data_IF_200304198950
#
_entry.id   IF_200304198950
#
_cell.length_a   1.000
_cell.length_b   1.000
_cell.length_c   1.000
_cell.angle_alpha   90.00
_cell.angle_beta   90.00
_cell.angle_gamma   90.00
#
_symmetry.space_group_name_H-M   'P 1'
#
loop_
_entity.id
_entity.type
_entity.pdbx_description
1 polymer ?
#
# COMPACT_ATOMS: atom_id res chain seq x y z
N UNK A 1 -67.94 -30.10 -9.09
CA UNK A 1 -67.19 -29.36 -9.27
C UNK A 1 -65.86 -29.46 -8.19
N UNK A 2 -64.44 -30.00 -9.19
CA UNK A 2 -63.32 -30.41 -8.61
C UNK A 2 -62.34 -29.06 -8.91
N UNK A 3 -61.75 -28.40 -7.92
CA UNK A 3 -61.25 -27.17 -8.09
C UNK A 3 -59.62 -28.01 -8.09
N UNK A 4 -58.92 -28.18 -9.60
CA UNK A 4 -57.41 -28.35 -9.12
C UNK A 4 -56.64 -27.28 -9.08
N UNK A 5 -55.90 -27.41 -7.93
CA UNK A 5 -54.71 -26.58 -7.40
C UNK A 5 -53.47 -26.78 -8.42
N UNK A 6 -53.42 -25.43 -8.95
CA UNK A 6 -51.99 -25.43 -9.90
C UNK A 6 -51.03 -25.15 -8.75
N UNK A 7 -49.91 -26.25 -8.72
CA UNK A 7 -48.31 -25.81 -7.93
C UNK A 7 -47.59 -25.18 -8.99
N UNK A 8 -46.92 -24.15 -8.80
CA UNK A 8 -46.17 -23.82 -9.53
C UNK A 8 -44.74 -23.49 -8.98
N UNK A 9 -44.16 -25.33 -9.20
CA UNK A 9 -42.98 -25.12 -8.94
C UNK A 9 -42.10 -24.39 -9.67
N UNK A 10 -41.31 -22.89 -8.94
CA UNK A 10 -40.33 -22.56 -9.24
C UNK A 10 -39.29 -23.21 -9.14
N UNK A 11 -38.93 -23.67 -10.17
CA UNK A 11 -37.28 -24.39 -10.72
C UNK A 11 -36.14 -23.33 -10.86
N UNK A 12 -35.67 -22.89 -9.51
CA UNK A 12 -34.63 -22.10 -9.57
C UNK A 12 -33.56 -22.80 -10.02
N UNK A 13 -33.10 -22.93 -11.15
CA UNK A 13 -31.86 -22.99 -11.69
C UNK A 13 -30.75 -22.69 -11.15
N UNK A 14 -30.03 -22.89 -10.36
CA UNK A 14 -29.06 -22.33 -10.21
C UNK A 14 -27.85 -22.64 -11.15
N UNK A 15 -27.84 -21.59 -11.94
CA UNK A 15 -26.80 -21.06 -12.51
C UNK A 15 -25.50 -20.93 -12.05
N UNK A 16 -24.69 -22.45 -11.65
CA UNK A 16 -23.65 -22.20 -11.42
C UNK A 16 -22.75 -22.27 -12.68
N UNK A 17 -22.73 -20.78 -13.17
CA UNK A 17 -21.69 -20.42 -14.27
C UNK A 17 -20.44 -20.48 -13.35
N UNK A 18 -19.53 -21.73 -14.44
CA UNK A 18 -18.52 -21.46 -13.80
C UNK A 18 -17.67 -20.26 -14.50
N UNK A 19 -17.80 -19.10 -14.11
CA UNK A 19 -16.86 -17.54 -14.39
C UNK A 19 -15.12 -18.51 -14.02
N UNK A 20 -15.00 -19.21 -15.07
CA UNK A 20 -13.49 -19.71 -15.50
C UNK A 20 -13.00 -17.84 -15.01
N UNK A 21 -12.22 -17.58 -13.58
CA UNK A 21 -12.30 -15.81 -13.20
C UNK A 21 -11.29 -15.09 -13.99
N UNK A 22 -12.00 -14.01 -14.35
CA UNK A 22 -11.25 -13.14 -15.17
C UNK A 22 -11.00 -12.36 -13.67
N UNK A 23 -9.50 -12.07 -13.61
CA UNK A 23 -8.83 -11.46 -12.91
C UNK A 23 -9.21 -10.00 -13.18
N UNK A 24 -9.75 -9.35 -12.00
CA UNK A 24 -10.20 -8.38 -11.69
C UNK A 24 -8.66 -7.34 -11.17
N UNK A 25 -8.31 -6.47 -11.34
CA UNK A 25 -7.22 -5.57 -10.53
C UNK A 25 -7.92 -4.29 -9.66
N UNK A 26 -7.52 -4.57 -8.99
CA UNK A 26 -7.86 -3.44 -7.84
C UNK A 26 -7.01 -2.70 -7.49
N UNK A 27 -7.55 -1.08 -7.94
CA UNK A 27 -6.62 0.50 -7.61
C UNK A 27 -7.06 0.96 -6.12
N UNK A 28 -5.95 1.11 -5.29
CA UNK A 28 -6.83 1.82 -4.38
C UNK A 28 -6.20 3.37 -4.56
N UNK A 29 -6.44 4.61 -4.23
CA UNK A 29 -6.25 6.19 -4.37
C UNK A 29 -6.82 7.15 -3.59
N UNK A 30 -6.32 7.98 -3.53
CA UNK A 30 -6.78 9.23 -2.85
C UNK A 30 -6.88 10.26 -4.44
N UNK A 31 -7.49 11.67 -3.79
CA UNK A 31 -7.67 13.03 -4.56
C UNK A 31 -7.42 13.89 -4.02
N UNK A 32 -6.87 15.08 -4.62
CA UNK A 32 -6.95 16.38 -3.66
C UNK A 32 -5.49 16.64 -2.70
N UNK A 33 -6.52 17.01 -1.50
CA UNK A 33 -6.16 17.20 -0.29
C UNK A 33 -6.13 15.72 0.65
N UNK A 34 -6.80 14.69 0.46
CA UNK A 34 -7.34 13.73 1.06
C UNK A 34 -7.41 13.45 2.06
N UNK A 35 -8.65 14.39 2.32
CA UNK A 35 -10.10 14.62 2.89
C UNK A 35 -11.16 13.91 2.58
N UNK A 36 -11.70 13.69 1.48
CA UNK A 36 -12.58 13.00 1.05
C UNK A 36 -12.63 11.83 1.05
N UNK A 37 -10.97 10.95 1.47
CA UNK A 37 -10.98 9.98 1.69
C UNK A 37 -10.55 8.90 0.26
N UNK A 38 -11.06 7.49 0.63
CA UNK A 38 -10.12 6.10 0.00
C UNK A 38 -11.47 6.61 -1.48
N UNK A 39 -10.67 5.95 -2.35
CA UNK A 39 -11.43 5.77 -3.55
C UNK A 39 -10.78 4.79 -4.33
N UNK A 40 -11.53 3.82 -5.12
CA UNK A 40 -11.17 2.63 -5.56
C UNK A 40 -11.58 2.45 -7.38
N UNK A 41 -10.58 2.10 -7.73
CA UNK A 41 -10.88 1.61 -9.33
C UNK A 41 -10.61 0.30 -9.90
N UNK A 42 -10.94 -0.37 -10.84
CA UNK A 42 -10.80 -1.84 -11.30
C UNK A 42 -9.72 -1.66 -12.61
N UNK A 43 -9.59 -2.94 -13.00
CA UNK A 43 -9.58 -3.04 -14.26
C UNK A 43 -9.52 -4.17 -14.48
N UNK A 44 -9.68 -4.93 -16.11
CA UNK A 44 -9.67 -6.54 -16.09
C UNK A 44 -8.86 -6.35 -17.09
N UNK A 45 -7.75 -5.69 -17.70
CA UNK A 45 -6.49 -5.40 -18.62
C UNK A 45 -5.13 -5.08 -17.88
N UNK A 46 -5.54 -4.21 -16.91
CA UNK A 46 -4.52 -4.05 -16.07
C UNK A 46 -4.16 -2.35 -16.27
N UNK A 47 -4.53 -1.87 -17.51
CA UNK A 47 -4.18 -0.72 -18.23
C UNK A 47 -5.43 0.38 -17.80
N UNK A 48 -6.50 -0.05 -18.40
CA UNK A 48 -7.63 0.77 -18.36
C UNK A 48 -8.51 0.87 -17.48
N UNK A 49 -8.28 1.67 -16.56
CA UNK A 49 -8.96 2.14 -15.07
C UNK A 49 -10.66 2.79 -14.88
N UNK A 50 -11.53 2.12 -14.48
CA UNK A 50 -12.36 2.33 -14.31
C UNK A 50 -13.09 2.52 -12.83
N UNK A 51 -13.04 4.31 -12.48
CA UNK A 51 -13.41 4.55 -10.96
C UNK A 51 -14.47 3.79 -10.36
N UNK A 52 -14.75 3.30 -9.36
CA UNK A 52 -15.86 2.33 -8.73
C UNK A 52 -16.68 3.95 -7.51
N UNK A 53 -18.09 3.27 -7.42
CA UNK A 53 -18.96 3.90 -6.95
C UNK A 53 -18.94 5.93 -7.57
N UNK A 54 -18.91 5.46 -8.71
CA UNK A 54 -19.46 6.66 -9.60
C UNK A 54 -17.97 7.98 -9.52
N UNK A 55 -16.74 7.73 -8.99
CA UNK A 55 -15.43 8.13 -8.48
C UNK A 55 -15.60 9.10 -7.07
N UNK A 56 -16.92 8.62 -6.54
CA UNK A 56 -17.05 8.98 -4.71
C UNK A 56 -16.25 7.93 -3.77
N UNK A 57 -16.09 8.55 -2.83
CA UNK A 57 -15.39 7.73 -1.67
C UNK A 57 -15.71 6.62 -0.65
N UNK A 58 -15.14 5.87 -0.44
CA UNK A 58 -15.72 4.77 0.03
C UNK A 58 -15.65 4.89 1.37
N UNK A 59 -14.47 5.38 1.85
CA UNK A 59 -14.52 5.27 3.60
C UNK A 59 -14.03 7.23 3.31
N UNK A 60 -13.72 7.85 4.31
CA UNK A 60 -13.85 9.26 5.27
C UNK A 60 -12.86 8.78 6.04
N UNK A 61 -11.62 9.54 6.09
CA UNK A 61 -10.89 9.35 7.19
C UNK A 61 -11.34 10.14 8.42
N UNK A 62 -10.85 9.64 9.63
CA UNK A 62 -11.09 9.90 10.89
C UNK A 62 -10.42 9.99 11.99
N UNK A 63 -9.04 9.01 11.33
CA UNK A 63 -8.37 8.94 12.52
C UNK A 63 -6.93 9.91 11.84
N UNK A 64 -6.37 10.40 12.93
CA UNK A 64 -4.96 11.18 12.67
C UNK A 64 -5.04 12.89 13.09
N UNK A 65 -3.87 13.39 13.53
CA UNK A 65 -4.03 14.92 13.28
C UNK A 65 -4.52 15.66 12.62
N UNK A 66 -4.62 15.28 11.38
CA UNK A 66 -4.93 16.12 9.87
C UNK A 66 -5.81 15.59 9.36
N UNK A 67 -6.46 14.25 10.09
CA UNK A 67 -7.07 13.25 9.02
C UNK A 67 -7.55 13.21 7.60
N UNK A 68 -6.19 13.00 6.91
CA UNK A 68 -5.92 12.54 5.88
C UNK A 68 -5.96 11.14 5.56
N UNK A 69 -5.97 11.18 4.50
CA UNK A 69 -6.24 9.56 3.73
C UNK A 69 -5.31 9.88 2.20
N UNK A 70 -4.08 10.00 2.58
CA UNK A 70 -2.94 9.61 1.46
C UNK A 70 -2.62 8.08 1.36
N UNK A 71 -2.00 7.79 0.13
CA UNK A 71 -1.34 6.63 0.27
C UNK A 71 -2.05 5.20 0.49
N UNK A 72 -3.17 4.93 0.39
CA UNK A 72 -4.25 4.42 0.69
C UNK A 72 -2.78 2.60 0.13
N UNK A 73 -2.68 1.72 0.84
CA UNK A 73 -2.80 0.51 1.09
C UNK A 73 -3.44 -0.50 0.90
N UNK A 74 -3.53 -1.24 0.25
CA UNK A 74 -4.63 -2.85 0.57
C UNK A 74 -3.80 -3.94 -0.04
N UNK A 75 -4.03 -5.12 1.02
CA UNK A 75 -3.64 -6.11 1.17
C UNK A 75 -5.12 -6.88 1.63
N UNK A 76 -5.50 -8.21 0.81
CA UNK A 76 -6.50 -9.39 0.74
C UNK A 76 -5.89 -10.24 1.68
N UNK A 77 -6.20 -10.42 2.62
CA UNK A 77 -5.95 -11.88 3.62
C UNK A 77 -6.42 -13.05 3.14
N UNK A 78 -5.62 -14.57 3.34
CA UNK A 78 -6.14 -15.63 2.91
C UNK A 78 -7.59 -15.91 3.22
N UNK A 79 -8.26 -15.55 4.05
CA UNK A 79 -9.50 -14.97 4.45
C UNK A 79 -10.63 -14.55 4.32
N UNK A 80 -10.12 -14.01 2.67
CA UNK A 80 -10.88 -13.12 2.23
C UNK A 80 -11.01 -11.41 2.30
N UNK A 81 -10.96 -11.72 3.89
CA UNK A 81 -10.42 -9.86 4.30
C UNK A 81 -10.09 -9.09 3.77
N UNK A 82 -10.03 -7.69 3.50
CA UNK A 82 -9.83 -6.66 3.10
C UNK A 82 -8.77 -5.83 4.21
N UNK A 83 -7.25 -5.52 4.51
CA UNK A 83 -6.76 -4.74 5.37
C UNK A 83 -5.85 -3.59 4.38
N UNK A 84 -6.41 -2.79 5.32
CA UNK A 84 -6.05 -1.37 4.58
C UNK A 84 -5.56 -0.06 5.54
N UNK A 85 -4.06 0.31 5.17
CA UNK A 85 -3.54 1.31 6.14
C UNK A 85 -3.15 2.73 4.98
N UNK A 86 -3.01 3.76 6.36
CA UNK A 86 -2.60 5.03 5.11
C UNK A 86 -2.01 6.08 5.58
N UNK A 87 -1.52 7.33 5.60
CA UNK A 87 -0.90 8.29 6.01
C UNK A 87 -2.30 8.94 6.44
N UNK A 88 -2.08 9.06 7.44
CA UNK A 88 -3.41 9.77 8.53
C UNK A 88 -2.82 11.33 8.68
N UNK A 89 -2.06 11.65 8.59
CA UNK A 89 -1.58 13.26 8.74
C UNK A 89 -0.11 13.70 8.10
N UNK A 90 0.02 14.92 7.94
CA UNK A 90 1.91 15.51 7.64
C UNK A 90 3.03 15.26 8.46
N UNK A 91 2.40 15.28 9.86
CA UNK A 91 3.33 14.89 11.14
C UNK A 91 3.09 14.30 12.32
N UNK A 92 1.90 12.96 12.28
CA UNK A 92 2.11 12.67 13.29
C UNK A 92 3.38 10.83 13.18
N UNK A 93 2.67 10.32 14.41
CA UNK A 93 4.06 9.19 14.71
C UNK A 93 2.55 8.09 14.90
N UNK A 94 1.80 8.11 13.71
CA UNK A 94 0.70 6.79 13.52
C UNK A 94 0.44 7.00 12.30
N UNK A 95 -0.36 5.41 11.89
CA UNK A 95 -0.55 5.58 10.48
C UNK A 95 -2.11 4.76 10.98
N UNK A 96 -2.81 5.18 9.90
CA UNK A 96 -4.48 4.32 9.67
C UNK A 96 -4.09 3.56 9.52
N UNK A 97 -5.50 2.63 10.30
CA UNK A 97 -5.92 1.22 9.78
C UNK A 97 -7.34 1.36 9.72
N UNK A 98 -8.13 0.31 8.63
CA UNK A 98 -9.19 0.15 9.13
C UNK A 98 -9.45 -1.45 7.92
N UNK A 99 -10.36 -2.62 8.41
CA UNK A 99 -10.95 -3.60 7.24
C UNK A 99 -11.68 -3.75 7.02
N UNK A 100 -11.56 -4.57 6.09
CA UNK A 100 -13.16 -4.70 4.90
C UNK A 100 -13.30 -6.15 4.63
N UNK A 101 -14.96 -6.44 4.71
CA UNK A 101 -15.23 -7.72 4.23
C UNK A 101 -15.22 -7.79 2.38
N UNK A 102 -15.49 -6.57 2.20
CA UNK A 102 -16.04 -6.50 0.80
C UNK A 102 -15.55 -5.31 -0.31
N UNK A 103 -14.70 -4.50 0.59
CA UNK A 103 -14.13 -2.79 0.02
C UNK A 103 -15.32 -2.15 0.26
N UNK A 104 -16.69 -2.50 0.61
CA UNK A 104 -17.69 -1.44 1.09
C UNK A 104 -17.85 -1.22 2.05
N UNK A 105 -18.08 -2.49 2.94
CA UNK A 105 -18.11 -1.92 4.71
C UNK A 105 -16.77 -2.54 5.44
N UNK A 106 -16.79 -0.50 5.99
CA UNK A 106 -14.87 -1.15 6.70
C UNK A 106 -15.61 -0.87 7.94
N UNK A 107 -14.73 -1.11 8.59
CA UNK A 107 -14.66 -1.63 10.02
C UNK A 107 -14.61 0.37 11.29
N UNK A 108 -14.68 0.20 12.26
CA UNK A 108 -14.04 1.44 12.85
C UNK A 108 -12.32 1.60 12.59
N UNK A 109 -12.64 2.61 11.96
CA UNK A 109 -10.80 3.21 11.82
C UNK A 109 -10.17 3.07 13.13
N UNK A 110 -8.57 2.56 13.20
CA UNK A 110 -7.55 2.71 14.59
C UNK A 110 -6.26 3.53 14.00
N UNK A 111 -6.07 4.20 14.66
CA UNK A 111 -4.78 4.23 14.58
C UNK A 111 -3.38 3.05 15.00
N UNK A 112 -2.72 2.98 14.38
CA UNK A 112 -1.46 1.84 15.04
C UNK A 112 -0.64 2.95 14.87
N UNK A 113 -0.01 2.86 16.38
CA UNK A 113 1.09 3.56 17.18
C UNK A 113 2.52 3.48 16.72
N UNK A 114 3.19 3.38 15.75
CA UNK A 114 4.21 2.70 14.82
C UNK A 114 5.44 3.41 15.13
N UNK A 115 5.34 4.80 15.64
CA UNK A 115 6.42 5.53 15.87
C UNK A 115 6.55 6.12 17.28
N UNK A 116 5.66 5.72 17.98
CA UNK A 116 5.12 6.55 19.47
C UNK A 116 6.64 6.29 20.23
N UNK A 117 7.25 5.25 20.31
CA UNK A 117 8.48 4.77 20.88
C UNK A 117 9.66 6.18 20.67
N UNK A 118 9.55 6.65 19.56
CA UNK A 118 10.87 7.41 19.18
C UNK A 118 10.06 9.21 18.82
N UNK A 119 10.23 9.77 20.24
CA UNK A 119 9.65 11.07 20.23
C UNK A 119 10.38 11.80 19.28
N UNK A 120 11.21 11.89 18.53
CA UNK A 120 11.89 12.57 17.64
C UNK A 120 11.84 12.28 15.94
N UNK A 121 10.75 11.53 15.98
CA UNK A 121 10.19 10.74 14.42
C UNK A 121 9.06 12.00 14.16
N UNK A 122 9.32 12.34 13.01
CA UNK A 122 9.02 13.64 12.45
C UNK A 122 7.06 13.13 11.75
N UNK A 123 7.33 11.99 10.67
CA UNK A 123 6.21 11.80 10.34
C UNK A 123 6.24 10.40 9.93
N UNK A 124 5.26 9.61 9.35
CA UNK A 124 4.78 8.46 8.94
C UNK A 124 4.08 8.36 7.65
N UNK A 125 4.86 8.27 6.75
CA UNK A 125 4.18 8.45 5.14
C UNK A 125 4.29 7.12 4.22
N UNK A 126 3.59 6.69 4.33
CA UNK A 126 3.04 6.49 2.51
C UNK A 126 3.52 4.42 3.11
N UNK A 127 2.28 4.74 4.55
CA UNK A 127 2.43 3.17 4.81
C UNK A 127 2.02 1.87 3.56
N UNK A 128 2.75 0.71 3.23
CA UNK A 128 2.63 -0.30 2.35
C UNK A 128 2.27 -1.62 2.68
N UNK A 129 1.04 -2.42 3.17
CA UNK A 129 1.20 -3.71 3.03
C UNK A 129 1.86 -4.83 2.42
N UNK A 130 2.53 -5.77 2.96
CA UNK A 130 2.98 -6.34 2.02
C UNK A 130 2.45 -8.08 3.26
N UNK A 131 2.06 -9.23 2.17
CA UNK A 131 1.48 -10.14 3.27
C UNK A 131 2.67 -11.23 2.77
N UNK A 132 3.40 -12.29 3.57
CA UNK A 132 4.45 -12.77 3.34
C UNK A 132 3.83 -14.42 3.49
N UNK A 133 3.36 -14.79 2.54
CA UNK A 133 2.62 -16.63 2.43
C UNK A 133 3.42 -16.80 3.57
N UNK A 134 4.73 -17.37 3.02
CA UNK A 134 5.75 -18.73 3.89
C UNK A 134 5.50 -18.37 5.25
N UNK A 135 5.76 -17.41 5.60
CA UNK A 135 5.22 -16.93 7.53
C UNK A 135 4.25 -16.27 7.77
N UNK A 136 3.36 -16.68 6.51
CA UNK A 136 1.70 -16.00 7.12
C UNK A 136 2.05 -14.77 7.80
N UNK A 137 2.61 -14.04 7.89
CA UNK A 137 2.92 -12.52 8.44
C UNK A 137 2.91 -11.20 7.73
N UNK A 138 2.25 -10.46 8.09
CA UNK A 138 2.19 -9.23 7.24
C UNK A 138 3.09 -8.43 7.59
N UNK A 139 3.93 -7.66 6.75
CA UNK A 139 4.93 -6.49 6.78
C UNK A 139 4.02 -5.06 6.72
N UNK A 140 4.22 -4.22 7.54
CA UNK A 140 3.53 -3.20 7.48
C UNK A 140 4.81 -2.36 7.33
N UNK A 141 4.85 -1.39 6.44
CA UNK A 141 6.48 -0.19 6.18
C UNK A 141 6.23 0.97 5.67
N UNK A 142 6.89 2.31 6.04
CA UNK A 142 6.33 3.39 6.18
C UNK A 142 7.85 4.06 5.41
N UNK A 143 7.63 5.57 5.05
CA UNK A 143 8.72 6.28 5.39
C UNK A 143 8.66 7.12 7.03
N UNK A 144 9.74 7.27 7.27
CA UNK A 144 10.08 8.34 8.51
C UNK A 144 11.30 8.86 8.26
N UNK A 145 11.24 10.06 8.46
CA UNK A 145 12.20 11.02 9.07
C UNK A 145 12.62 11.31 10.29
N UNK A 146 13.65 11.16 11.14
CA UNK A 146 14.34 11.25 12.20
C UNK A 146 15.17 12.39 12.30
N UNK A 147 15.20 13.15 12.72
CA UNK A 147 16.20 14.61 12.51
C UNK A 147 17.49 13.93 13.39
N UNK A 148 18.33 14.57 12.74
CA UNK A 148 19.80 14.15 13.45
C UNK A 148 20.48 12.78 12.88
N UNK A 149 19.55 12.17 12.59
CA UNK A 149 20.01 10.92 12.39
C UNK A 149 19.98 10.33 10.75
N UNK A 150 21.11 9.40 10.22
CA UNK A 150 21.76 9.18 8.94
C UNK A 150 22.25 10.06 8.26
N UNK A 151 23.18 11.04 8.74
CA UNK A 151 23.68 12.41 9.04
C UNK A 151 24.73 11.81 7.46
N UNK A 152 24.84 10.78 7.51
CA UNK A 152 25.88 10.28 6.16
C UNK A 152 24.99 10.36 5.14
N UNK A 153 24.06 10.53 4.93
CA UNK A 153 22.95 11.17 3.95
C UNK A 153 22.91 12.60 4.14
N UNK A 154 23.56 13.44 3.07
CA UNK A 154 23.54 15.13 2.63
C UNK A 154 22.19 14.76 2.69
N UNK A 155 21.30 15.59 3.78
CA UNK A 155 20.26 16.48 3.56
C UNK A 155 19.76 17.30 2.99
N UNK A 156 19.45 17.67 1.74
CA UNK A 156 18.91 19.00 0.70
C UNK A 156 17.79 19.86 1.41
N UNK A 157 18.90 21.27 1.23
CA UNK A 157 17.39 22.29 1.98
C UNK A 157 16.08 22.56 1.16
N UNK A 158 16.11 22.03 -0.61
CA UNK A 158 14.54 21.94 -1.11
C UNK A 158 13.65 20.87 -0.38
N UNK A 159 14.47 19.68 0.41
CA UNK A 159 13.33 18.79 1.34
C UNK A 159 13.09 19.15 2.51
N UNK A 160 13.16 20.55 2.87
CA UNK A 160 12.86 21.38 4.08
C UNK A 160 13.56 20.23 5.57
N UNK A 161 14.75 19.84 5.03
CA UNK A 161 15.83 19.06 6.27
C UNK A 161 14.71 17.38 6.32
N UNK A 162 14.53 17.03 5.07
CA UNK A 162 13.66 15.92 5.49
C UNK A 162 14.58 14.81 4.90
N UNK A 163 14.97 14.08 5.82
CA UNK A 163 16.04 12.49 4.99
C UNK A 163 15.31 11.50 5.52
N UNK A 164 14.18 10.77 5.00
CA UNK A 164 13.53 9.74 5.57
C UNK A 164 14.70 8.32 5.17
N UNK A 165 13.55 7.26 5.84
CA UNK A 165 13.92 5.69 6.23
C UNK A 165 13.07 5.50 6.04
N UNK A 166 12.87 3.75 5.25
CA UNK A 166 11.64 2.77 5.70
C UNK A 166 11.93 2.15 6.82
N UNK A 167 11.16 1.82 7.58
CA UNK A 167 10.79 1.94 8.96
C UNK A 167 9.34 0.64 8.68
N UNK A 168 9.40 -0.27 9.55
CA UNK A 168 8.76 -1.50 9.62
C UNK A 168 8.51 -1.92 10.95
N UNK A 169 7.09 -2.75 10.90
CA UNK A 169 6.77 -3.62 11.84
C UNK A 169 5.98 -4.92 11.22
N UNK A 170 5.77 -6.15 12.35
CA UNK A 170 4.83 -6.68 11.79
C UNK A 170 4.03 -7.52 12.34
N UNK A 171 2.98 -8.12 11.82
CA UNK A 171 1.24 -8.44 12.41
C UNK A 171 1.15 -9.55 11.90
N UNK A 172 0.09 -10.57 12.56
CA UNK A 172 -0.46 -11.46 12.17
C UNK A 172 -2.10 -11.52 11.86
N UNK A 173 -2.54 -10.00 12.92
CA UNK A 173 -3.68 -10.08 13.51
C UNK A 173 -4.21 -8.63 13.31
N UNK A 174 -3.41 -7.46 13.20
CA UNK A 174 -3.19 -6.17 13.22
C UNK A 174 -4.06 -5.60 14.64
N UNK A 175 -3.60 -6.52 15.96
CA UNK A 175 -3.72 -5.97 16.84
C UNK A 175 -2.64 -6.27 18.07
N UNK A 176 -1.78 -7.23 17.56
CA UNK A 176 0.14 -7.31 18.50
C UNK A 176 0.66 -7.06 17.31
N UNK A 177 1.66 -6.15 17.50
CA UNK A 177 3.04 -5.55 16.57
C UNK A 177 3.79 -5.72 17.06
N UNK A 178 5.02 -6.51 16.12
CA UNK A 178 6.70 -6.18 16.27
C UNK A 178 7.12 -4.85 17.28
N UNK A 179 8.23 -5.20 17.77
CA UNK A 179 8.60 -3.29 17.66
C UNK A 179 9.30 -3.09 16.52
N UNK A 180 9.30 -1.32 16.51
CA UNK A 180 9.57 -1.14 15.31
C UNK A 180 11.05 -0.97 14.66
N UNK A 181 11.08 -1.45 13.19
CA UNK A 181 12.49 -1.97 12.95
C UNK A 181 12.76 -0.75 11.45
N UNK A 182 14.27 -0.51 11.49
CA UNK A 182 14.67 -0.46 10.48
C UNK A 182 14.40 -1.35 9.17
N UNK A 183 13.70 -0.67 8.21
CA UNK A 183 13.46 -1.64 6.83
C UNK A 183 14.87 -1.20 6.14
N UNK A 184 14.67 -0.17 5.17
CA UNK A 184 15.63 0.10 4.15
C UNK A 184 16.11 1.28 4.71
N UNK A 185 18.03 1.12 4.08
CA UNK A 185 18.60 2.67 4.28
C UNK A 185 19.18 2.46 3.45
N UNK A 186 19.16 3.32 2.53
CA UNK A 186 19.78 3.54 0.58
C UNK A 186 21.11 4.50 1.56
N UNK A 187 22.16 4.97 0.14
CA UNK A 187 22.48 6.33 0.31
C UNK A 187 21.90 7.51 -0.16
N UNK A 188 20.31 7.67 0.28
CA UNK A 188 19.76 8.61 -0.72
C UNK A 188 18.66 8.50 0.60
N UNK A 189 17.67 9.67 0.76
CA UNK A 189 16.26 9.82 1.20
C UNK A 189 15.45 9.10 0.18
N UNK A 190 14.68 8.04 0.92
CA UNK A 190 13.62 7.36 0.73
C UNK A 190 12.27 7.13 1.12
N UNK A 191 11.49 7.36 0.05
CA UNK A 191 10.02 7.29 0.41
C UNK A 191 9.37 6.26 -0.40
N UNK A 192 8.37 6.01 -0.32
CA UNK A 192 7.11 5.42 -1.18
C UNK A 192 7.55 4.02 -1.69
N UNK A 193 8.07 2.94 -0.42
CA UNK A 193 8.67 1.59 -1.05
C UNK A 193 7.19 0.63 -1.06
N UNK A 194 6.83 0.44 -2.03
CA UNK A 194 6.18 -0.94 -2.39
C UNK A 194 7.00 -2.35 -3.18
N UNK A 195 6.36 -3.01 -3.00
CA UNK A 195 6.83 -4.85 -2.96
C UNK A 195 6.13 -5.10 -3.39
N UNK A 196 6.10 -5.59 -4.60
CA UNK A 196 5.34 -6.94 -5.33
C UNK A 196 6.32 -7.93 -5.74
N UNK A 197 5.78 -9.81 -5.52
CA UNK A 197 6.27 -10.75 -5.56
C UNK A 197 6.23 -11.19 -7.09
N UNK A 198 7.18 -11.46 -7.80
CA UNK A 198 7.71 -11.90 -9.05
C UNK A 198 6.78 -13.09 -9.08
N UNK A 199 5.70 -13.53 -10.07
CA UNK A 199 4.90 -14.64 -10.28
C UNK A 199 5.88 -16.17 -10.86
N UNK A 200 6.94 -15.48 -11.63
CA UNK A 200 7.62 -16.49 -12.39
C UNK A 200 8.60 -16.97 -11.50
N UNK A 201 9.93 -15.82 -10.93
CA UNK A 201 11.02 -16.10 -10.14
C UNK A 201 10.85 -16.42 -8.99
N UNK A 202 9.78 -15.93 -8.28
CA UNK A 202 9.06 -15.85 -6.67
C UNK A 202 10.04 -15.10 -6.02
N UNK A 203 10.91 -14.10 -6.82
CA UNK A 203 11.61 -13.01 -5.62
C UNK A 203 11.05 -11.73 -5.41
N UNK A 204 11.23 -11.70 -4.59
CA UNK A 204 10.66 -10.07 -3.75
C UNK A 204 11.27 -9.15 -5.11
N UNK A 205 10.15 -7.94 -5.90
CA UNK A 205 10.79 -6.82 -5.99
C UNK A 205 10.06 -5.42 -5.24
N UNK A 206 11.25 -4.67 -4.58
CA UNK A 206 10.89 -3.51 -3.84
C UNK A 206 10.60 -1.79 -5.03
N UNK A 207 10.01 -1.39 -5.03
CA UNK A 207 10.42 -0.21 -6.02
C UNK A 207 10.26 0.58 -4.98
N UNK A 208 10.95 1.86 -4.80
CA UNK A 208 11.22 2.79 -4.35
C UNK A 208 11.22 4.11 -4.73
N UNK A 209 10.88 5.18 -4.32
CA UNK A 209 11.38 6.93 -4.66
C UNK A 209 12.43 7.23 -3.75
N UNK A 210 13.56 7.61 -4.81
CA UNK A 210 14.44 8.54 -4.29
C UNK A 210 14.08 9.83 -4.29
N UNK A 211 14.21 10.41 -2.73
CA UNK A 211 13.56 11.77 -2.21
C UNK A 211 14.77 12.62 -2.95
N UNK A 212 15.39 12.39 -3.33
CA UNK A 212 16.80 13.60 -3.38
C UNK A 212 16.57 14.77 -4.43
N UNK A 213 16.49 15.73 -4.18
CA UNK A 213 15.99 16.91 -5.46
C UNK A 213 17.79 17.54 -5.51
N UNK A 214 18.85 17.11 -4.88
CA UNK A 214 19.80 17.71 -5.34
C UNK A 214 20.79 16.64 -5.58
N UNK A 215 21.47 16.50 -6.61
CA UNK A 215 21.07 16.49 -8.00
C UNK A 215 19.18 15.83 -7.87
N UNK A 216 18.79 16.75 -8.66
CA UNK A 216 17.35 16.33 -9.17
C UNK A 216 17.24 14.24 -9.17
N UNK A 217 16.35 14.23 -8.71
CA UNK A 217 16.03 12.75 -8.50
C UNK A 217 14.68 12.73 -8.77
N UNK A 218 14.11 12.39 -7.78
CA UNK A 218 12.91 12.18 -7.48
C UNK A 218 12.22 11.42 -8.53
N UNK A 219 12.50 10.16 -8.52
CA UNK A 219 13.02 9.06 -9.13
C UNK A 219 12.28 8.11 -8.66
N UNK A 220 11.78 7.08 -9.58
CA UNK A 220 11.57 5.09 -9.15
C UNK A 220 13.02 4.59 -9.41
N UNK A 221 13.09 3.65 -8.24
CA UNK A 221 14.26 2.83 -8.69
C UNK A 221 13.80 1.09 -7.89
N UNK A 222 14.79 0.19 -8.77
CA UNK A 222 14.67 -1.20 -7.79
C UNK A 222 15.47 -1.45 -7.08
N UNK A 223 14.75 -2.41 -6.35
CA UNK A 223 15.78 -3.59 -5.67
C UNK A 223 14.83 -5.17 -5.30
N UNK A 224 15.96 -6.06 -5.25
CA UNK A 224 15.18 -7.67 -5.35
C UNK A 224 15.91 -8.10 -3.98
N UNK A 225 14.72 -9.12 -3.45
CA UNK A 225 15.15 -9.90 -2.38
C UNK A 225 14.62 -11.25 -2.59
N UNK A 226 14.83 -12.87 -2.42
CA UNK A 226 14.38 -14.06 -2.33
C UNK A 226 13.13 -13.77 -0.94
N UNK A 227 13.94 -13.19 -0.11
CA UNK A 227 13.02 -13.70 1.06
C UNK A 227 13.23 -11.90 2.02
N UNK A 228 11.54 -12.02 2.22
CA UNK A 228 12.02 -10.69 2.68
C UNK A 228 12.39 -10.77 4.04
N UNK A 229 12.75 -11.58 5.03
CA UNK A 229 13.29 -11.21 6.58
C UNK A 229 14.40 -11.11 6.05
N UNK A 230 15.30 -11.20 4.95
CA UNK A 230 17.16 -11.30 4.45
C UNK A 230 17.39 -9.65 4.15
N UNK A 231 15.86 -9.21 3.97
CA UNK A 231 16.14 -7.62 3.71
C UNK A 231 16.04 -7.04 2.55
N UNK A 232 16.79 -5.99 1.79
CA UNK A 232 16.95 -5.75 0.39
C UNK A 232 18.18 -5.25 0.69
N UNK A 233 19.10 -5.26 -0.65
CA UNK A 233 19.81 -4.85 -0.58
C UNK A 233 19.70 -3.31 -1.26
N UNK A 234 20.55 -2.66 -0.36
CA UNK A 234 20.62 -0.91 -0.26
C UNK A 234 21.06 -0.45 -1.94
N UNK A 235 21.85 -1.63 -2.32
CA UNK A 235 22.07 -0.95 -4.40
C UNK A 235 20.86 -1.46 -4.62
N UNK A 236 20.37 -0.10 -5.50
CA UNK A 236 19.40 -0.13 -6.42
C UNK A 236 19.79 0.00 -7.32
N UNK A 237 18.84 -0.09 -8.46
CA UNK A 237 18.88 -0.12 -10.05
C UNK A 237 18.96 1.69 -10.67
N UNK A 238 19.42 2.04 -11.63
CA UNK A 238 19.25 3.39 -12.06
C UNK A 238 17.70 3.60 -12.11
N UNK A 239 17.55 4.72 -12.10
CA UNK A 239 16.06 5.36 -12.26
C UNK A 239 15.75 4.84 -13.49
N UNK A 240 14.60 4.28 -13.25
CA UNK A 240 13.32 3.37 -14.01
C UNK A 240 12.10 4.34 -14.30
N UNK A 241 12.27 5.31 -14.10
CA UNK A 241 11.06 6.52 -14.59
C UNK A 241 12.03 8.03 -15.70
N UNK A 242 13.35 7.54 -15.89
CA UNK A 242 13.82 8.39 -16.32
C UNK A 242 14.01 9.75 -15.43
N UNK A 243 14.01 10.86 -16.10
CA UNK A 243 14.15 12.69 -15.82
C UNK A 243 12.78 12.79 -15.10
N UNK A 244 11.60 12.01 -15.17
CA UNK A 244 10.10 12.31 -14.48
C UNK A 244 10.13 12.76 -13.03
N UNK A 245 9.43 13.76 -12.60
CA UNK A 245 9.45 13.51 -11.33
C UNK A 245 8.17 12.70 -11.10
N UNK A 246 8.11 11.48 -9.85
CA UNK A 246 7.01 11.01 -10.31
C UNK A 246 7.22 10.15 -8.33
N UNK A 247 6.10 9.46 -8.05
CA UNK A 247 5.84 9.37 -6.62
C UNK A 247 4.47 8.36 -6.65
N UNK A 248 4.81 7.58 -5.43
CA UNK A 248 3.89 6.30 -5.34
C UNK A 248 3.78 5.34 -6.13
N UNK A 249 4.37 4.62 -6.16
CA UNK A 249 4.79 3.54 -6.67
C UNK A 249 3.79 2.77 -6.88
N UNK A 250 2.91 1.43 -8.03
CA UNK A 250 2.14 0.68 -7.48
C UNK A 250 2.64 -0.11 -8.32
N UNK A 251 3.23 -1.13 -8.31
CA UNK A 251 3.82 -2.36 -8.51
C UNK A 251 3.12 -3.29 -9.19
N UNK A 252 2.63 -3.64 -10.29
CA UNK A 252 1.54 -4.77 -10.86
C UNK A 252 2.04 -6.20 -11.57
N UNK A 253 2.33 -7.20 -11.53
CA UNK A 253 2.33 -7.93 -12.52
C UNK A 253 0.66 -8.22 -13.48
N UNK A 254 0.85 -8.12 -14.65
CA UNK A 254 -0.05 -8.47 -15.49
C UNK A 254 0.42 -9.48 -16.38
N UNK A 255 -0.06 -10.34 -16.39
CA UNK A 255 0.53 -11.32 -17.15
C UNK A 255 1.81 -11.85 -16.49
N UNK A 256 2.93 -11.87 -17.39
CA UNK A 256 4.23 -12.25 -17.09
C UNK A 256 4.98 -10.75 -17.08
N UNK A 257 4.42 -9.68 -17.30
CA UNK A 257 5.00 -8.54 -17.14
C UNK A 257 4.79 -7.02 -15.68
N UNK A 258 5.77 -6.66 -15.33
CA UNK A 258 5.71 -6.11 -14.20
C UNK A 258 5.72 -4.33 -14.50
N UNK A 259 4.40 -3.90 -14.52
CA UNK A 259 4.12 -2.50 -14.63
C UNK A 259 4.38 -1.88 -13.60
N UNK A 260 4.61 -0.80 -13.25
CA UNK A 260 4.53 0.57 -11.86
C UNK A 260 3.85 1.70 -12.37
N UNK A 261 2.97 1.65 -12.46
CA UNK A 261 1.57 3.22 -11.74
C UNK A 261 2.43 4.45 -10.84
N UNK A 262 2.39 4.98 -11.22
CA UNK A 262 2.91 6.28 -10.29
C UNK A 262 2.18 7.92 -10.72
#
# INVERSE_FOLDING_TARGET
MKKRLFSLFCLLGTVAGLFAGDTAYLFSYFINDSRDGLHLAYSLDGLTWTPLNHGKSFLIPTVGKDRLMRDPSICQAPDGTFHMVWTSSWTDRIIGYASSPDLIHWSEQRSIPVMMHEPAAHNCWAPELFYDEPSQTYYIFWATTIPGRHKEVPVIESEKGLNHRIYYVMTKDFNTFSETKLFFNPDFSVIDAAIVRDPVMKDLIMVVKNENSLPAEKNLRITRTTRIEDGFPTTVSPSITGNYWCEGPAPLFVDDALYVYF
#
